data_IF_630796418631
#
_entry.id   IF_630796418631
#
_cell.length_a   1.000
_cell.length_b   1.000
_cell.length_c   1.000
_cell.angle_alpha   90.00
_cell.angle_beta   90.00
_cell.angle_gamma   90.00
#
_symmetry.space_group_name_H-M   'P 1'
#
loop_
_entity.id
_entity.type
_entity.pdbx_description
1 polymer ?
#
# COMPACT_ATOMS: atom_id res chain seq x y z
N UNK A 1 -11.12 -6.15 6.21
CA UNK A 1 -9.75 -6.56 5.38
C UNK A 1 -8.56 -6.53 5.93
N UNK A 2 -7.16 -7.09 5.87
CA UNK A 2 -6.24 -7.14 6.33
C UNK A 2 -5.13 -7.41 5.53
N UNK A 3 -4.39 -6.65 5.09
CA UNK A 3 -3.24 -6.27 4.28
C UNK A 3 -1.94 -6.10 4.39
N UNK A 4 -0.82 -6.91 4.08
CA UNK A 4 1.00 -6.92 4.12
C UNK A 4 1.52 -6.92 3.02
N UNK A 5 2.25 -5.85 3.20
CA UNK A 5 3.58 -5.35 2.34
C UNK A 5 4.82 -5.69 2.69
N UNK A 6 6.13 -5.70 1.84
CA UNK A 6 7.18 -5.59 2.20
C UNK A 6 7.88 -4.39 2.27
N UNK A 7 8.32 -3.84 4.12
CA UNK A 7 8.52 -2.62 4.30
C UNK A 7 9.10 -1.56 3.63
N UNK A 8 10.17 -2.37 2.85
CA UNK A 8 10.53 -1.24 1.84
C UNK A 8 10.42 -1.11 0.94
N UNK A 9 9.12 -1.45 0.33
CA UNK A 9 8.02 -0.60 -0.37
C UNK A 9 7.85 0.42 0.04
N UNK A 10 7.92 1.06 1.75
CA UNK A 10 7.00 2.03 2.00
C UNK A 10 5.48 2.14 1.95
N UNK A 11 4.68 0.68 1.21
CA UNK A 11 3.50 0.81 1.18
C UNK A 11 3.15 1.21 -0.32
N UNK A 12 3.91 1.96 -1.31
CA UNK A 12 3.99 2.38 -2.51
C UNK A 12 4.23 1.12 -3.73
N UNK A 13 3.07 1.22 -4.19
CA UNK A 13 2.62 0.89 -5.63
C UNK A 13 2.40 -0.36 -5.63
N UNK A 14 2.08 -1.39 -6.33
CA UNK A 14 1.17 -2.95 -6.58
C UNK A 14 2.04 -3.96 -5.92
N UNK A 15 1.94 -3.78 -4.25
CA UNK A 15 2.62 -4.29 -2.86
C UNK A 15 1.89 -4.67 -1.75
N UNK A 16 0.45 -4.36 -1.72
CA UNK A 16 -0.32 -4.98 -0.67
C UNK A 16 -0.94 -6.47 -0.81
N UNK A 17 -0.90 -7.24 -0.16
CA UNK A 17 -1.38 -8.39 -0.55
C UNK A 17 -2.56 -8.54 0.09
N UNK A 18 -3.47 -9.07 0.39
CA UNK A 18 -4.86 -9.51 1.09
C UNK A 18 -4.38 -10.65 1.76
N UNK A 19 -4.51 -10.58 3.61
CA UNK A 19 -4.07 -12.11 3.68
C UNK A 19 -5.39 -12.85 4.85
N UNK A 20 -6.38 -11.72 5.26
CA UNK A 20 -7.52 -11.95 5.54
C UNK A 20 -8.72 -10.52 5.49
N UNK A 21 -10.17 -11.62 5.27
CA UNK A 21 -11.47 -10.76 5.34
C UNK A 21 -12.36 -11.26 6.37
N UNK A 22 -13.04 -10.48 6.72
CA UNK A 22 -13.96 -10.90 7.29
C UNK A 22 -15.51 -9.86 6.62
N UNK A 23 -16.66 -10.37 6.54
CA UNK A 23 -17.76 -9.43 5.37
C UNK A 23 -18.82 -9.78 6.05
N UNK A 24 -20.08 -9.75 5.15
CA UNK A 24 -21.02 -10.57 5.34
C UNK A 24 -21.84 -11.42 5.39
N UNK A 25 -21.67 -12.35 7.01
CA UNK A 25 -22.36 -14.01 6.46
C UNK A 25 -23.35 -13.95 7.00
N UNK A 26 -24.15 -14.91 7.37
CA UNK A 26 -25.27 -15.62 8.33
C UNK A 26 -25.76 -14.34 9.10
N UNK A 27 -26.37 -13.26 8.31
CA UNK A 27 -27.31 -11.79 8.78
C UNK A 27 -26.26 -11.33 9.96
N UNK A 28 -24.74 -11.51 10.03
CA UNK A 28 -23.53 -10.59 10.83
C UNK A 28 -22.46 -9.97 9.59
N UNK A 29 -22.76 -8.86 9.86
CA UNK A 29 -21.21 -8.09 9.70
C UNK A 29 -19.98 -8.16 10.20
N UNK A 30 -18.90 -8.33 9.43
CA UNK A 30 -17.28 -8.58 10.10
C UNK A 30 -17.34 -7.27 11.13
N UNK A 31 -18.08 -6.24 11.39
CA UNK A 31 -17.62 -5.16 12.00
C UNK A 31 -18.72 -5.42 13.52
N UNK A 32 -19.97 -6.53 13.58
CA UNK A 32 -19.75 -6.98 14.50
C UNK A 32 -19.11 -7.95 15.35
N UNK A 33 -18.70 -8.70 14.66
CA UNK A 33 -17.48 -10.01 15.40
C UNK A 33 -16.73 -8.91 16.03
N UNK A 34 -16.21 -7.86 14.89
CA UNK A 34 -15.02 -6.87 15.92
C UNK A 34 -15.83 -6.39 17.49
N UNK A 35 -16.98 -5.97 17.28
CA UNK A 35 -17.37 -5.46 18.41
C UNK A 35 -17.59 -6.40 19.32
N UNK A 36 -18.28 -7.80 18.99
CA UNK A 36 -17.96 -8.85 19.77
C UNK A 36 -16.89 -9.20 20.48
N UNK A 37 -15.45 -8.88 20.09
CA UNK A 37 -14.19 -9.05 20.23
C UNK A 37 -13.51 -8.07 21.14
N UNK A 38 -14.16 -6.75 21.35
CA UNK A 38 -14.10 -5.69 22.13
C UNK A 38 -13.13 -4.99 21.02
N UNK A 39 -13.14 -4.65 19.71
CA UNK A 39 -11.99 -4.09 19.06
C UNK A 39 -11.04 -4.20 18.33
N UNK A 40 -11.22 -5.95 19.02
CA UNK A 40 -9.58 -6.24 18.33
C UNK A 40 -10.33 -7.74 16.84
N UNK A 41 -9.21 -7.69 15.96
CA UNK A 41 -9.28 -8.65 15.13
C UNK A 41 -7.57 -9.85 15.35
N UNK A 42 -8.50 -10.69 14.98
CA UNK A 42 -7.24 -11.85 15.15
C UNK A 42 -7.02 -12.54 13.68
N UNK A 43 -5.60 -11.99 13.32
CA UNK A 43 -4.95 -12.60 12.34
C UNK A 43 -4.11 -13.52 12.37
N UNK A 44 -3.96 -14.47 11.35
CA UNK A 44 -2.74 -15.43 11.21
C UNK A 44 -1.93 -15.06 10.51
N UNK A 45 -1.05 -15.14 10.75
CA UNK A 45 0.24 -14.34 9.67
C UNK A 45 0.57 -15.83 8.63
N UNK A 46 0.76 -15.42 7.61
CA UNK A 46 1.10 -16.75 6.27
C UNK A 46 2.27 -17.07 7.30
N UNK A 47 3.22 -17.81 6.49
CA UNK A 47 4.30 -18.53 6.77
C UNK A 47 5.86 -18.09 6.19
N UNK A 48 5.46 -16.93 6.28
CA UNK A 48 6.68 -15.50 5.87
C UNK A 48 7.70 -15.88 5.75
N UNK A 49 8.89 -15.50 4.70
CA UNK A 49 10.85 -15.40 4.89
C UNK A 49 10.23 -14.36 6.43
N UNK A 50 11.27 -14.64 7.20
CA UNK A 50 11.87 -13.20 8.27
C UNK A 50 12.13 -12.44 7.34
N UNK A 51 11.69 -11.38 7.94
CA UNK A 51 12.19 -10.12 7.37
C UNK A 51 11.12 -9.13 8.00
N UNK A 52 11.13 -7.34 7.48
CA UNK A 52 10.58 -6.78 7.42
C UNK A 52 9.17 -5.90 7.01
N UNK A 53 7.81 -5.90 7.88
CA UNK A 53 6.70 -6.16 6.71
C UNK A 53 5.98 -4.99 7.07
N UNK A 54 4.97 -4.32 6.58
CA UNK A 54 3.85 -3.24 6.39
C UNK A 54 2.69 -4.29 6.76
N UNK A 55 2.17 -4.02 7.89
CA UNK A 55 0.14 -4.83 7.99
C UNK A 55 -0.38 -3.71 8.28
N UNK A 56 -1.41 -3.58 6.89
CA UNK A 56 -2.60 -2.79 6.91
C UNK A 56 -3.85 -3.26 7.71
N UNK A 57 -4.88 -3.27 8.71
CA UNK A 57 -5.63 -3.64 8.90
C UNK A 57 -7.08 -2.39 8.25
N UNK A 58 -8.22 -2.97 7.68
CA UNK A 58 -8.63 -1.75 7.21
C UNK A 58 -10.29 -2.32 7.33
N UNK A 59 -11.24 -1.42 8.17
CA UNK A 59 -12.56 -1.83 8.42
C UNK A 59 -13.29 -0.53 7.51
N UNK A 60 -14.22 -0.95 6.80
CA UNK A 60 -15.30 0.17 5.86
C UNK A 60 -16.91 0.20 6.31
N UNK A 61 -17.04 1.29 6.31
CA UNK A 61 -18.57 1.95 7.03
C UNK A 61 -19.28 1.92 6.23
N UNK A 62 -20.00 0.86 6.28
CA UNK A 62 -21.41 1.19 4.95
C UNK A 62 -22.55 1.87 5.13
N UNK A 63 -23.01 2.32 6.45
CA UNK A 63 -24.12 2.96 6.80
C UNK A 63 -24.72 3.85 5.78
N UNK A 64 -23.74 4.88 5.31
CA UNK A 64 -24.24 5.41 3.96
C UNK A 64 -23.74 5.03 2.57
N UNK A 65 -23.24 3.80 2.24
CA UNK A 65 -22.31 3.36 0.87
C UNK A 65 -23.76 3.26 -0.07
N UNK A 66 -25.29 3.42 0.28
CA UNK A 66 -25.91 3.29 -0.36
C UNK A 66 -25.92 4.41 -1.81
N UNK A 67 -25.37 5.39 -1.71
CA UNK A 67 -24.52 6.20 -2.63
C UNK A 67 -23.27 6.51 -3.01
N UNK A 68 -23.00 6.86 -3.69
CA UNK A 68 -21.79 6.90 -4.44
C UNK A 68 -20.62 8.06 -3.43
N UNK A 69 -19.12 7.86 -3.22
CA UNK A 69 -18.88 8.56 -1.70
C UNK A 69 -19.53 8.58 -0.95
N UNK A 70 -20.38 7.40 -0.18
CA UNK A 70 -21.15 7.30 1.12
C UNK A 70 -20.16 6.30 2.08
N UNK A 71 -19.15 5.44 1.14
CA UNK A 71 -18.40 4.66 2.27
C UNK A 71 -17.30 5.41 2.59
N UNK A 72 -17.53 4.57 3.99
CA UNK A 72 -16.39 5.54 5.12
C UNK A 72 -15.09 4.23 5.20
N UNK A 73 -13.33 4.66 4.66
CA UNK A 73 -12.63 3.46 4.85
C UNK A 73 -11.96 3.85 5.93
N UNK A 74 -11.73 2.91 7.20
CA UNK A 74 -10.77 3.28 8.33
C UNK A 74 -10.02 2.21 8.29
N UNK A 75 -8.09 2.71 8.15
CA UNK A 75 -7.38 2.49 7.82
C UNK A 75 -6.26 2.62 9.09
N UNK A 76 -5.70 1.53 9.10
CA UNK A 76 -4.03 1.82 10.21
C UNK A 76 -2.87 1.10 9.41
N UNK A 77 -1.78 1.24 9.75
CA UNK A 77 -0.46 0.90 9.33
C UNK A 77 0.68 0.39 10.59
N UNK A 78 1.01 -0.86 10.58
CA UNK A 78 1.46 -1.31 11.47
C UNK A 78 3.06 -2.07 10.88
N UNK A 79 3.95 -1.57 11.33
CA UNK A 79 5.32 -2.36 11.44
C UNK A 79 5.76 -3.23 11.78
N UNK A 80 5.68 -4.85 11.22
CA UNK A 80 6.12 -6.16 11.68
C UNK A 80 7.61 -6.75 11.74
N UNK A 81 8.36 -7.18 12.38
CA UNK A 81 9.75 -8.25 12.01
C UNK A 81 9.49 -9.48 12.20
N UNK A 82 9.29 -9.73 11.30
CA UNK A 82 8.97 -11.35 11.49
C UNK A 82 10.61 -12.49 11.28
N UNK A 83 10.36 -12.92 12.52
CA UNK A 83 11.62 -14.19 13.01
C UNK A 83 11.63 -15.33 12.84
N UNK A 84 10.53 -16.05 12.51
CA UNK A 84 10.52 -16.95 12.03
C UNK A 84 10.91 -17.58 10.92
N UNK A 85 11.17 -19.37 10.52
CA UNK A 85 12.19 -20.03 9.54
C UNK A 85 11.13 -20.04 8.55
N UNK A 86 9.79 -19.60 7.95
CA UNK A 86 9.18 -19.21 7.38
C UNK A 86 9.68 -19.58 5.72
N UNK A 87 9.11 -19.66 4.52
CA UNK A 87 9.63 -19.79 3.36
C UNK A 87 8.85 -19.14 2.42
N UNK A 88 7.45 -18.37 2.77
CA UNK A 88 6.35 -17.73 1.63
C UNK A 88 6.84 -16.62 1.34
N UNK A 89 7.06 -16.44 0.15
CA UNK A 89 6.85 -14.99 -0.19
C UNK A 89 5.77 -14.26 -0.87
N UNK A 90 5.91 -13.16 -0.59
CA UNK A 90 4.26 -12.83 -0.92
C UNK A 90 4.06 -12.14 -2.34
N UNK A 91 3.14 -13.01 -3.36
CA UNK A 91 2.67 -12.65 -4.64
C UNK A 91 2.96 -11.05 -4.82
N UNK A 92 3.08 -11.02 -6.39
CA UNK A 92 2.39 -9.44 -6.42
C UNK A 92 0.90 -9.09 -5.92
N UNK A 93 1.62 -8.12 -5.64
CA UNK A 93 0.14 -7.16 -4.71
C UNK A 93 -0.31 -6.45 -5.86
N UNK A 94 -1.47 -5.10 -4.88
CA UNK A 94 -2.02 -4.25 -6.01
C UNK A 94 -1.44 -2.90 -5.18
N UNK A 95 -1.65 -1.98 -5.72
CA UNK A 95 -1.68 -0.08 -5.82
C UNK A 95 -3.24 -0.06 -4.77
N UNK A 96 -2.56 -0.14 -3.45
CA UNK A 96 -3.99 0.33 -2.48
C UNK A 96 -4.63 1.33 -2.69
N UNK A 97 -4.18 2.39 -3.23
CA UNK A 97 -4.54 4.04 -4.05
C UNK A 97 -5.41 3.55 -4.53
N UNK A 98 -5.85 2.58 -5.99
CA UNK A 98 -6.35 2.05 -6.86
C UNK A 98 -7.47 0.72 -6.61
N UNK A 99 -7.16 0.03 -5.29
CA UNK A 99 -7.35 -1.24 -5.34
C UNK A 99 -8.82 -1.16 -5.15
N UNK A 100 -9.89 0.05 -4.72
CA UNK A 100 -11.02 0.15 -4.53
C UNK A 100 -11.64 1.11 -5.92
N UNK A 101 -12.91 1.41 -6.01
CA UNK A 101 -13.63 1.88 -6.94
C UNK A 101 -14.63 2.85 -5.99
N UNK A 102 -15.34 3.77 -6.62
CA UNK A 102 -16.80 3.90 -5.75
C UNK A 102 -17.79 3.77 -6.87
N UNK A 103 -17.43 2.74 -7.60
CA UNK A 103 -18.81 1.86 -8.00
C UNK A 103 -18.86 0.26 -8.18
N UNK A 104 -17.17 -0.07 -6.82
CA UNK A 104 -17.39 -1.36 -6.46
C UNK A 104 -18.63 -1.76 -6.01
N UNK A 105 -18.97 -2.90 -5.99
CA UNK A 105 -20.43 -3.64 -5.45
C UNK A 105 -20.15 -3.64 -3.99
N UNK A 106 -19.36 -3.55 -3.82
CA UNK A 106 -18.89 -4.02 -2.29
C UNK A 106 -18.51 -2.23 -1.78
N UNK A 107 -18.64 -1.45 -2.14
CA UNK A 107 -18.45 0.22 -1.84
C UNK A 107 -19.89 0.95 -1.96
N UNK A 108 -20.43 0.47 -3.09
CA UNK A 108 -22.02 1.12 -3.49
C UNK A 108 -22.62 0.18 -3.36
N UNK A 109 -23.31 0.14 -1.92
CA UNK A 109 -24.09 -0.87 -1.71
C UNK A 109 -24.84 -0.37 -0.71
N UNK A 110 -26.22 -0.95 -1.21
CA UNK A 110 -27.70 -0.58 0.02
C UNK A 110 -27.37 -1.78 1.51
N UNK A 111 -27.00 -1.60 2.61
CA UNK A 111 -27.56 -2.70 3.02
C UNK A 111 -28.48 -2.86 3.91
N UNK A 112 -29.61 -1.60 3.31
CA UNK A 112 -31.16 -1.89 4.16
C UNK A 112 -32.40 -2.45 3.74
N UNK A 113 -31.89 -2.52 2.49
CA UNK A 113 -32.36 -3.64 1.28
C UNK A 113 -33.32 -5.00 1.59
N UNK A 114 -32.52 -5.54 2.04
CA UNK A 114 -32.82 -7.16 2.50
C UNK A 114 -31.53 -7.44 1.71
N UNK A 115 -30.43 -7.44 2.33
CA UNK A 115 -28.93 -7.68 1.49
C UNK A 115 -28.67 -9.26 2.23
N UNK A 116 -28.54 -10.07 0.99
CA UNK A 116 -28.57 -11.50 1.61
C UNK A 116 -27.33 -12.23 1.10
N UNK A 117 -26.50 -11.44 0.39
CA UNK A 117 -24.58 -11.64 0.38
C UNK A 117 -23.56 -10.16 0.05
N UNK A 118 -22.78 -9.72 0.77
CA UNK A 118 -21.91 -8.64 0.35
C UNK A 118 -20.77 -9.21 -0.24
N UNK A 119 -20.35 -8.59 -1.61
CA UNK A 119 -19.01 -8.82 -2.00
C UNK A 119 -18.06 -7.91 -1.48
N UNK A 120 -16.93 -8.47 -0.38
CA UNK A 120 -16.01 -7.65 0.43
C UNK A 120 -14.83 -7.61 -1.27
N UNK A 121 -14.65 -5.89 -1.26
CA UNK A 121 -14.10 -5.08 -2.52
C UNK A 121 -12.44 -5.55 -2.75
N UNK A 122 -11.87 -5.43 -3.14
CA UNK A 122 -10.50 -5.19 -3.47
C UNK A 122 -10.33 -6.62 -3.90
N UNK A 123 -8.91 -6.75 -3.73
CA UNK A 123 -8.13 -8.30 -4.68
C UNK A 123 -8.68 -9.50 -3.65
N UNK A 124 -8.35 -10.92 -4.17
CA UNK A 124 -9.56 -11.81 -2.97
C UNK A 124 -7.88 -12.33 -2.26
N UNK A 125 -8.48 -12.60 -1.09
CA UNK A 125 -7.16 -13.20 -0.19
C UNK A 125 -6.64 -13.95 -0.81
N UNK A 126 -4.81 -13.67 -0.85
CA UNK A 126 -3.49 -14.36 -1.09
C UNK A 126 -4.21 -16.06 -0.41
N UNK A 127 -3.66 -17.27 -1.88
CA UNK A 127 -4.04 -18.58 -1.61
C UNK A 127 -3.17 -19.03 -0.42
N UNK A 128 -2.07 -18.33 -0.17
CA UNK A 128 -0.86 -18.62 1.01
C UNK A 128 -0.55 -18.61 2.27
N UNK A 129 -2.19 -17.10 2.57
CA UNK A 129 -2.23 -16.72 3.66
C UNK A 129 -2.62 -17.71 4.62
N UNK A 130 -3.30 -18.77 4.63
CA UNK A 130 -3.85 -19.84 5.30
C UNK A 130 -2.71 -20.57 6.24
N UNK A 131 -1.83 -19.54 7.51
CA UNK A 131 -1.31 -20.39 7.93
C UNK A 131 -1.60 -21.90 8.41
N UNK A 132 -0.38 -22.94 8.86
CA UNK A 132 -0.72 -24.02 9.32
C UNK A 132 -1.63 -24.39 10.29
N UNK A 133 -3.07 -24.25 10.09
CA UNK A 133 -3.60 -24.49 11.36
C UNK A 133 -5.30 -23.67 11.11
N UNK A 134 -6.09 -24.41 10.51
CA UNK A 134 -7.61 -24.45 9.88
C UNK A 134 -8.32 -23.48 10.91
N UNK A 135 -9.57 -22.46 10.44
CA UNK A 135 -10.39 -22.30 11.05
C UNK A 135 -11.55 -21.63 9.89
N UNK A 136 -12.17 -22.13 9.05
CA UNK A 136 -13.28 -22.48 7.96
C UNK A 136 -13.75 -20.86 8.00
N UNK A 137 -14.46 -20.26 6.62
CA UNK A 137 -13.92 -20.90 5.36
C UNK A 137 -16.32 -20.61 4.62
N UNK A 138 -16.17 -19.96 4.17
CA UNK A 138 -17.44 -19.97 2.96
C UNK A 138 -16.91 -19.76 1.73
N UNK A 139 -17.66 -19.99 0.76
CA UNK A 139 -16.53 -20.11 -0.75
C UNK A 139 -17.34 -19.09 -1.43
N UNK A 140 -16.87 -17.96 -2.66
CA UNK A 140 -17.13 -17.55 -3.71
C UNK A 140 -16.48 -18.39 -4.76
N UNK A 141 -18.08 -18.94 -5.60
CA UNK A 141 -17.47 -19.65 -6.59
C UNK A 141 -17.11 -18.06 -7.73
N UNK A 142 -15.76 -19.01 -8.64
CA UNK A 142 -15.26 -18.09 -9.49
C UNK A 142 -16.10 -18.48 -10.88
N UNK A 143 -16.27 -17.65 -11.28
CA UNK A 143 -16.91 -17.94 -13.01
C UNK A 143 -16.22 -17.82 -13.76
N UNK A 144 -16.61 -18.40 -15.24
CA UNK A 144 -15.62 -18.70 -15.55
C UNK A 144 -15.28 -18.01 -16.37
N UNK A 145 -13.93 -17.36 -17.40
CA UNK A 145 -13.60 -17.34 -18.43
C UNK A 145 -13.93 -17.52 -19.55
N UNK A 146 -14.48 -16.94 -20.30
CA UNK A 146 -14.91 -17.32 -21.93
C UNK A 146 -12.93 -17.77 -22.56
N UNK A 147 -13.57 -19.32 -23.17
CA UNK A 147 -12.34 -19.28 -24.03
C UNK A 147 -12.37 -18.96 -25.81
N UNK A 148 -11.53 -18.58 -25.99
CA UNK A 148 -10.79 -18.33 -27.47
C UNK A 148 -10.22 -19.33 -28.18
N UNK A 149 -10.59 -20.53 -28.69
CA UNK A 149 -9.73 -20.74 -29.08
C UNK A 149 -9.07 -20.52 -30.44
N UNK A 150 -7.62 -20.54 -30.05
CA UNK A 150 -6.79 -20.56 -31.96
C UNK A 150 -5.30 -21.67 -31.70
N UNK A 151 -5.23 -22.43 -32.25
CA UNK A 151 -4.40 -23.77 -32.46
C UNK A 151 -2.62 -23.31 -33.09
N UNK A 152 -1.88 -23.57 -32.32
CA UNK A 152 -0.67 -23.40 -33.09
C UNK A 152 -0.11 -24.35 -34.39
N UNK A 153 -0.03 -23.45 -35.62
CA UNK A 153 0.58 -24.62 -36.50
C UNK A 153 1.88 -24.37 -36.87
N UNK A 154 2.66 -25.64 -36.65
CA UNK A 154 4.10 -25.30 -37.33
C UNK A 154 4.77 -25.84 -37.96
N UNK A 155 5.19 -24.62 -38.72
CA UNK A 155 5.87 -24.56 -40.15
C UNK A 155 7.54 -24.38 -39.86
N UNK A 156 8.48 -25.09 -39.95
CA UNK A 156 10.00 -25.24 -40.22
C UNK A 156 10.34 -24.87 -41.28
N UNK A 157 11.51 -23.78 -41.07
CA UNK A 157 13.01 -24.40 -42.37
C UNK A 157 13.89 -23.44 -41.79
N UNK A 158 15.38 -24.28 -42.17
CA UNK A 158 16.50 -23.26 -41.20
C UNK A 158 17.31 -23.11 -42.10
N UNK A 159 17.90 -21.72 -42.38
CA UNK A 159 19.90 -21.44 -42.42
C UNK A 159 20.67 -20.44 -41.40
N UNK A 160 21.77 -21.45 -41.53
CA UNK A 160 23.08 -20.76 -41.62
C UNK A 160 23.71 -19.15 -40.16
N UNK A 161 24.20 -19.88 -39.42
CA UNK A 161 25.71 -19.41 -39.24
C UNK A 161 25.88 -18.31 -39.38
N UNK A 162 26.96 -17.27 -38.52
CA UNK A 162 28.54 -17.07 -38.25
C UNK A 162 28.59 -16.63 -36.93
N UNK A 163 29.42 -17.40 -36.35
CA UNK A 163 30.44 -16.85 -35.04
C UNK A 163 30.99 -15.71 -34.70
N UNK A 164 32.16 -15.15 -33.88
CA UNK A 164 31.58 -14.46 -33.04
C UNK A 164 33.40 -13.27 -33.47
N UNK A 165 33.17 -12.22 -32.55
CA UNK A 165 33.91 -10.91 -32.76
C UNK A 165 33.93 -10.32 -31.48
N UNK A 166 35.31 -10.22 -30.11
CA UNK A 166 35.50 -9.60 -29.45
C UNK A 166 35.87 -8.53 -29.63
N UNK A 167 35.89 -7.81 -27.94
CA UNK A 167 36.92 -6.40 -27.92
C UNK A 167 36.55 -5.33 -27.60
N UNK A 168 36.77 -4.53 -26.86
CA UNK A 168 37.84 -4.34 -25.48
C UNK A 168 37.19 -3.65 -24.58
N UNK A 169 37.22 -3.31 -23.28
CA UNK A 169 37.13 -2.08 -22.57
C UNK A 169 38.23 -0.90 -22.94
N UNK A 170 38.34 0.37 -21.70
CA UNK A 170 38.85 0.67 -20.79
C UNK A 170 37.87 1.31 -19.53
N UNK A 171 38.78 1.18 -18.72
CA UNK A 171 38.23 1.78 -17.40
C UNK A 171 38.66 3.34 -17.86
N UNK A 172 38.92 4.55 -16.91
CA UNK A 172 39.09 5.68 -16.29
C UNK A 172 39.02 6.14 -15.34
N UNK A 173 39.39 6.26 -13.62
CA UNK A 173 39.59 7.36 -12.25
C UNK A 173 39.84 8.71 -12.52
N UNK A 174 39.22 9.47 -11.62
CA UNK A 174 39.97 10.41 -11.32
C UNK A 174 38.90 11.71 -10.64
N UNK A 175 38.51 11.57 -9.07
CA UNK A 175 39.45 12.50 -8.01
C UNK A 175 38.93 13.98 -7.80
N UNK A 176 38.78 14.21 -6.66
CA UNK A 176 39.12 15.53 -5.82
C UNK A 176 38.74 16.64 -6.47
N UNK A 177 37.75 17.34 -5.38
CA UNK A 177 37.79 18.86 -4.67
C UNK A 177 38.76 19.88 -4.60
N UNK A 178 38.51 21.45 -4.70
CA UNK A 178 39.41 21.60 -3.32
C UNK A 178 38.25 23.19 -2.78
N UNK A 179 38.26 23.11 -1.57
CA UNK A 179 38.34 24.12 -0.90
C UNK A 179 37.49 25.49 -0.79
N UNK A 180 37.06 25.81 0.12
CA UNK A 180 35.69 27.14 0.61
C UNK A 180 36.68 28.51 0.53
N UNK A 181 36.05 29.73 0.19
CA UNK A 181 36.41 30.93 0.81
C UNK A 181 35.09 31.67 0.77
N UNK A 182 35.20 33.15 1.52
CA UNK A 182 33.95 34.03 2.44
C UNK A 182 33.44 35.14 1.38
N UNK A 183 32.63 35.38 2.01
CA UNK A 183 32.01 36.49 2.02
C UNK A 183 31.07 37.22 1.23
N UNK A 184 29.85 37.50 1.91
CA UNK A 184 28.68 38.05 0.82
C UNK A 184 27.63 38.68 1.63
N UNK A 185 27.18 39.44 2.17
CA UNK A 185 25.73 39.81 2.73
C UNK A 185 25.34 40.53 1.79
N UNK A 186 24.08 40.01 1.50
CA UNK A 186 23.13 40.76 0.69
C UNK A 186 21.81 40.19 0.72
N UNK A 187 20.65 40.65 1.51
CA UNK A 187 19.67 40.60 1.53
C UNK A 187 19.02 40.39 0.62
N UNK A 188 18.48 38.73 0.63
CA UNK A 188 17.02 38.58 0.48
C UNK A 188 16.32 37.71 0.53
N UNK A 189 15.01 37.20 0.99
CA UNK A 189 14.46 36.51 2.08
C UNK A 189 14.16 34.86 1.76
N UNK A 190 15.62 34.35 1.05
CA UNK A 190 15.35 33.03 0.46
C UNK A 190 17.08 32.34 1.47
N UNK A 191 16.81 31.56 1.83
CA UNK A 191 18.49 30.68 2.58
C UNK A 191 18.99 30.44 1.12
N UNK A 192 20.64 30.42 0.90
CA UNK A 192 21.36 29.91 -0.06
C UNK A 192 21.48 28.49 -0.02
N UNK A 193 21.27 27.47 -0.95
CA UNK A 193 21.79 26.22 -0.95
C UNK A 193 22.91 25.91 0.13
N UNK A 194 23.78 26.56 0.77
CA UNK A 194 24.55 25.79 1.71
C UNK A 194 24.60 27.69 2.54
N UNK A 195 24.35 27.06 3.46
CA UNK A 195 24.43 28.01 4.44
C UNK A 195 24.97 27.46 6.14
N UNK A 196 25.73 28.11 6.72
CA UNK A 196 26.29 27.92 8.04
C UNK A 196 24.91 27.60 9.07
N UNK A 197 24.95 26.65 10.36
CA UNK A 197 24.37 26.60 11.57
C UNK A 197 23.88 27.89 12.11
N UNK A 198 24.71 28.60 12.11
CA UNK A 198 24.20 30.52 12.61
C UNK A 198 23.43 31.24 11.60
N UNK A 199 23.72 31.26 10.34
CA UNK A 199 22.88 31.75 9.14
C UNK A 199 21.53 31.00 8.72
N UNK A 200 21.48 29.34 9.46
CA UNK A 200 20.34 29.05 9.55
C UNK A 200 19.08 29.28 10.81
N UNK A 201 19.62 29.54 12.23
CA UNK A 201 19.24 29.81 12.76
C UNK A 201 18.70 31.13 13.13
N UNK A 202 19.75 32.33 12.42
CA UNK A 202 19.25 33.37 12.30
C UNK A 202 17.87 34.10 10.97
N UNK A 203 17.72 33.25 10.23
CA UNK A 203 16.65 33.03 9.15
C UNK A 203 15.26 32.06 10.31
N UNK A 204 15.58 30.97 11.09
CA UNK A 204 14.37 30.90 11.78
C UNK A 204 13.62 32.12 12.74
N UNK A 205 14.68 33.00 12.87
CA UNK A 205 13.76 33.42 13.84
C UNK A 205 13.36 34.96 13.28
N UNK A 206 13.94 35.32 12.00
CA UNK A 206 13.53 35.73 10.97
C UNK A 206 12.14 35.73 10.14
N UNK A 207 12.04 34.50 10.30
CA UNK A 207 10.84 33.93 9.58
C UNK A 207 10.05 33.52 10.48
N UNK A 208 9.98 32.95 11.85
CA UNK A 208 9.05 32.76 12.70
C UNK A 208 8.95 34.30 13.63
N UNK A 209 10.04 35.05 13.91
CA UNK A 209 9.68 35.96 14.62
C UNK A 209 8.60 37.17 13.96
N UNK A 210 8.43 37.03 12.75
CA UNK A 210 7.48 38.10 11.94
C UNK A 210 5.67 38.02 12.05
N UNK A 211 5.31 36.72 12.76
CA UNK A 211 3.92 36.22 13.03
C UNK A 211 3.74 36.97 14.11
N UNK A 212 3.56 38.17 14.53
CA UNK A 212 2.76 39.20 15.82
C UNK A 212 1.27 39.04 15.58
N UNK A 213 0.29 38.05 14.57
CA UNK A 213 -0.84 37.58 14.88
C UNK A 213 -1.30 36.77 15.38
N UNK A 214 -1.92 36.72 16.85
CA UNK A 214 -2.68 35.78 18.09
C UNK A 214 -3.60 34.97 16.71
N UNK A 215 -3.89 34.78 15.96
CA UNK A 215 -4.89 33.72 15.34
C UNK A 215 -5.26 32.79 16.34
N UNK A 216 -6.47 32.97 17.40
CA UNK A 216 -6.62 32.02 18.15
C UNK A 216 -7.57 31.40 16.37
N UNK A 217 -7.59 29.96 16.46
CA UNK A 217 -8.67 29.30 15.29
C UNK A 217 -9.23 27.99 16.38
N UNK A 218 -10.61 28.68 16.16
CA UNK A 218 -11.34 27.74 16.99
C UNK A 218 -11.74 26.16 16.46
N UNK A 219 -11.77 25.12 16.67
CA UNK A 219 -12.19 23.65 15.97
C UNK A 219 -13.33 23.80 14.72
N UNK A 220 -14.25 25.20 14.56
CA UNK A 220 -15.31 25.16 13.54
C UNK A 220 -15.19 25.32 12.24
N UNK A 221 -13.39 24.96 11.86
CA UNK A 221 -13.39 25.78 10.27
C UNK A 221 -13.29 24.40 9.57
N UNK A 222 -13.29 23.26 9.62
CA UNK A 222 -13.81 21.95 8.72
C UNK A 222 -15.43 21.70 9.32
N UNK A 223 -16.21 22.14 8.38
CA UNK A 223 -17.40 21.77 7.84
C UNK A 223 -17.50 22.22 6.54
#
# INVERSE_FOLDING_TARGET
MVYIAPKESNGEGDVWVKIWEDGYTDGKWGVDNFITNKGLITVTLPDLAAGEYLIRPELIGLHEGNREGGAQFYNGCGQLKITGSGSATLPAGVDITKAYSASDAGVLVDIYSGLTSYEIPGPAVWDGASGAGSGSGSGNESSPAPATSATPVASSTPSATASPVAEEAPAQTSAAAPAPSAGGNTGSGSLPESFTLEQFISWLQESAGSSTKKARRHARAFL
#
